data_IF_457234235919
#
_entry.id   IF_457234235919
#
_cell.length_a   1.000
_cell.length_b   1.000
_cell.length_c   1.000
_cell.angle_alpha   90.00
_cell.angle_beta   90.00
_cell.angle_gamma   90.00
#
_symmetry.space_group_name_H-M   'P 1'
#
loop_
_entity.id
_entity.type
_entity.pdbx_description
1 polymer ?
#
# COMPACT_ATOMS: atom_id res chain seq x y z
N UNK A 1 -20.07 -8.75 -59.93
CA UNK A 1 -20.75 -8.18 -59.13
C UNK A 1 -22.02 -9.06 -58.13
N UNK A 2 -21.13 -10.72 -57.55
CA UNK A 2 -21.94 -12.32 -57.61
C UNK A 2 -20.95 -12.06 -55.82
N UNK A 3 -20.72 -11.06 -54.83
CA UNK A 3 -20.19 -11.84 -53.37
C UNK A 3 -21.38 -11.15 -52.36
N UNK A 4 -22.54 -11.55 -52.21
CA UNK A 4 -23.78 -11.71 -51.32
C UNK A 4 -23.33 -12.95 -51.22
N UNK A 5 -22.17 -13.21 -50.33
CA UNK A 5 -22.29 -14.86 -49.37
C UNK A 5 -23.47 -15.12 -48.80
N UNK A 6 -23.58 -16.38 -49.03
CA UNK A 6 -24.51 -16.98 -48.60
C UNK A 6 -25.46 -17.38 -47.01
N UNK A 7 -25.69 -16.22 -46.64
CA UNK A 7 -24.99 -16.12 -44.97
C UNK A 7 -26.16 -17.44 -44.61
N UNK A 8 -27.01 -17.62 -45.21
CA UNK A 8 -28.36 -19.09 -45.36
C UNK A 8 -27.80 -20.13 -44.72
N UNK A 9 -26.71 -20.66 -45.37
CA UNK A 9 -26.06 -21.43 -45.36
C UNK A 9 -25.24 -21.86 -43.98
N UNK A 10 -24.80 -20.82 -43.03
CA UNK A 10 -24.30 -20.79 -42.07
C UNK A 10 -24.73 -21.79 -40.88
N UNK A 11 -24.17 -22.82 -40.15
CA UNK A 11 -24.75 -23.24 -39.20
C UNK A 11 -25.03 -22.24 -38.26
N UNK A 12 -25.87 -22.19 -37.81
CA UNK A 12 -26.34 -21.69 -36.21
C UNK A 12 -25.31 -21.25 -35.31
N UNK A 13 -24.57 -22.59 -34.97
CA UNK A 13 -23.77 -22.79 -34.03
C UNK A 13 -22.55 -21.49 -34.53
N UNK A 14 -22.00 -21.82 -35.93
CA UNK A 14 -21.05 -20.99 -36.22
C UNK A 14 -20.82 -19.43 -36.17
N UNK A 15 -22.52 -18.77 -36.25
CA UNK A 15 -22.47 -17.82 -35.81
C UNK A 15 -22.30 -17.10 -34.62
N UNK A 16 -22.86 -17.72 -33.83
CA UNK A 16 -22.88 -18.08 -32.23
C UNK A 16 -21.43 -17.90 -32.04
N UNK A 17 -20.66 -18.50 -32.16
CA UNK A 17 -19.28 -19.25 -31.74
C UNK A 17 -18.37 -17.56 -32.74
N UNK A 18 -19.02 -17.03 -34.04
CA UNK A 18 -17.89 -15.91 -34.46
C UNK A 18 -18.49 -14.94 -33.76
N UNK A 19 -20.25 -14.59 -33.03
CA UNK A 19 -20.48 -13.80 -32.32
C UNK A 19 -19.44 -13.50 -31.16
N UNK A 20 -19.57 -15.07 -30.33
CA UNK A 20 -18.65 -14.76 -29.31
C UNK A 20 -17.33 -14.15 -29.45
N UNK A 21 -16.62 -14.57 -30.74
CA UNK A 21 -15.19 -14.54 -30.65
C UNK A 21 -15.59 -12.72 -30.98
N UNK A 22 -16.08 -12.55 -31.72
CA UNK A 22 -16.52 -11.31 -31.73
C UNK A 22 -16.07 -10.13 -30.39
N UNK A 23 -16.93 -10.34 -29.37
CA UNK A 23 -16.86 -10.33 -28.68
C UNK A 23 -15.75 -10.01 -27.29
N UNK A 24 -15.23 -11.86 -27.36
CA UNK A 24 -14.00 -11.54 -26.82
C UNK A 24 -12.96 -10.18 -27.55
N UNK A 25 -12.78 -10.50 -28.76
CA UNK A 25 -11.95 -9.54 -29.20
C UNK A 25 -11.74 -8.02 -28.72
N UNK A 26 -13.12 -7.44 -29.25
CA UNK A 26 -13.70 -6.13 -28.84
C UNK A 26 -13.46 -5.92 -26.77
N UNK A 27 -13.74 -6.90 -26.73
CA UNK A 27 -12.92 -6.55 -25.01
C UNK A 27 -11.74 -6.48 -24.70
N UNK A 28 -10.75 -7.11 -25.65
CA UNK A 28 -9.44 -7.17 -25.32
C UNK A 28 -8.95 -5.95 -25.94
N UNK A 29 -9.48 -5.67 -27.30
CA UNK A 29 -9.21 -4.18 -28.03
C UNK A 29 -8.86 -3.32 -27.19
N UNK A 30 -10.50 -3.00 -26.51
CA UNK A 30 -10.80 -1.92 -25.94
C UNK A 30 -10.11 -1.89 -24.66
N UNK A 31 -9.78 -2.84 -23.70
CA UNK A 31 -9.34 -2.80 -22.69
C UNK A 31 -7.45 -2.57 -22.57
N UNK A 32 -6.72 -3.04 -23.68
CA UNK A 32 -5.74 -2.67 -24.22
C UNK A 32 -5.46 -1.03 -24.14
N UNK A 33 -6.36 -0.51 -25.45
CA UNK A 33 -6.42 0.92 -25.64
C UNK A 33 -6.28 2.07 -24.30
N UNK A 34 -7.79 1.45 -23.23
CA UNK A 34 -7.66 2.34 -22.61
C UNK A 34 -6.29 1.99 -21.67
N UNK A 35 -6.09 0.55 -21.08
CA UNK A 35 -4.52 0.65 -20.38
C UNK A 35 -3.48 1.49 -21.03
N UNK A 36 -3.41 1.07 -22.43
CA UNK A 36 -2.12 2.21 -23.00
C UNK A 36 -2.84 3.36 -22.50
N UNK A 37 -3.72 4.15 -23.33
CA UNK A 37 -4.23 5.55 -22.90
C UNK A 37 -3.89 6.02 -21.41
N UNK A 38 -4.32 4.85 -20.75
CA UNK A 38 -3.71 5.55 -19.15
C UNK A 38 -2.38 5.18 -18.41
N UNK A 39 -2.30 4.81 -18.79
CA UNK A 39 -0.80 4.57 -18.92
C UNK A 39 0.53 5.85 -19.14
N UNK A 40 0.18 6.26 -20.57
CA UNK A 40 0.47 7.36 -21.75
C UNK A 40 -0.31 8.66 -20.78
N UNK A 41 -1.12 8.64 -20.29
CA UNK A 41 -1.59 9.47 -19.73
C UNK A 41 -1.04 9.66 -18.33
N UNK A 42 -0.71 8.95 -17.60
CA UNK A 42 -0.32 9.04 -16.13
C UNK A 42 -1.65 8.81 -15.41
N UNK A 43 -2.76 7.98 -15.82
CA UNK A 43 -4.52 8.39 -15.55
C UNK A 43 -4.75 9.29 -15.53
N UNK A 44 -4.40 10.58 -15.67
CA UNK A 44 -5.42 12.04 -15.95
C UNK A 44 -6.62 11.81 -16.68
N UNK A 45 -6.90 10.93 -17.35
CA UNK A 45 -7.95 10.58 -18.46
C UNK A 45 -8.94 9.79 -17.93
N UNK A 46 -8.51 9.44 -16.60
CA UNK A 46 -9.62 8.31 -15.89
C UNK A 46 -9.65 8.96 -14.57
N UNK A 47 -10.81 8.85 -13.80
CA UNK A 47 -10.97 8.88 -12.49
C UNK A 47 -10.99 7.52 -12.10
N UNK A 48 -10.23 6.70 -10.84
CA UNK A 48 -10.32 5.90 -10.34
C UNK A 48 -10.33 6.09 -8.63
N UNK A 49 -11.77 4.97 -8.29
CA UNK A 49 -11.73 5.08 -6.95
C UNK A 49 -10.84 4.48 -6.30
N UNK A 50 -10.49 5.08 -4.84
CA UNK A 50 -9.21 4.91 -4.02
C UNK A 50 -8.81 3.41 -4.17
N UNK A 51 -9.51 2.75 -3.87
CA UNK A 51 -9.04 1.04 -4.00
C UNK A 51 -8.47 0.69 -5.32
N UNK A 52 -8.15 0.68 -6.36
CA UNK A 52 -8.59 0.34 -7.47
C UNK A 52 -6.98 0.37 -8.04
N UNK A 53 -5.81 0.65 -7.70
CA UNK A 53 -4.26 0.91 -7.77
C UNK A 53 -3.84 0.63 -6.48
N UNK A 54 -4.50 0.19 -5.45
CA UNK A 54 -4.08 0.00 -3.98
C UNK A 54 -3.02 -0.88 -4.09
N UNK A 55 -3.09 -2.52 -4.79
CA UNK A 55 -2.03 -3.53 -3.96
C UNK A 55 -1.35 -2.69 -5.16
N UNK A 56 -0.84 -2.72 -6.08
CA UNK A 56 -0.19 -1.90 -6.78
C UNK A 56 0.91 -1.06 -6.44
N UNK A 57 0.32 -0.37 -5.77
CA UNK A 57 1.41 1.08 -5.19
C UNK A 57 1.96 0.62 -3.86
N UNK A 58 1.01 -0.50 -3.26
CA UNK A 58 1.81 -1.66 -2.07
C UNK A 58 3.05 -2.60 -2.55
N UNK A 59 3.32 -2.81 -3.83
CA UNK A 59 3.98 -3.72 -4.39
C UNK A 59 5.32 -2.87 -4.61
N UNK A 60 4.87 -1.62 -4.93
CA UNK A 60 6.33 -0.36 -5.58
C UNK A 60 6.86 0.15 -4.42
N UNK A 61 6.12 0.58 -3.42
CA UNK A 61 6.57 0.80 -2.13
C UNK A 61 7.71 -0.20 -1.03
N UNK A 62 7.18 -1.70 -1.71
CA UNK A 62 8.24 -2.79 -1.11
C UNK A 62 9.27 -2.84 -1.85
N UNK A 63 9.36 -3.06 -3.10
CA UNK A 63 10.24 -2.87 -4.67
C UNK A 63 11.20 -1.64 -4.08
N UNK A 64 10.32 -0.53 -3.89
CA UNK A 64 11.79 0.56 -3.73
C UNK A 64 12.23 0.94 -2.20
N UNK A 65 11.44 -0.02 -1.00
CA UNK A 65 11.91 -0.10 0.24
C UNK A 65 12.47 -1.41 1.10
N UNK A 66 13.18 -2.03 -0.54
CA UNK A 66 13.93 -3.23 0.01
C UNK A 66 13.41 -4.04 0.87
N UNK A 67 11.87 -4.65 0.80
CA UNK A 67 11.55 -5.04 2.26
C UNK A 67 10.79 -6.67 1.52
N UNK A 68 11.79 -7.52 2.83
CA UNK A 68 11.54 -9.02 1.56
C UNK A 68 10.58 -9.90 2.63
N UNK A 69 9.61 -9.22 3.62
CA UNK A 69 9.04 -10.25 4.26
C UNK A 69 7.84 -9.64 4.05
N UNK A 70 6.06 -10.16 4.01
CA UNK A 70 5.07 -9.61 4.41
C UNK A 70 3.67 -10.80 4.52
N UNK A 71 3.64 -10.42 5.95
CA UNK A 71 2.67 -10.64 6.58
C UNK A 71 1.46 -10.30 6.52
N UNK A 72 0.18 -10.79 5.93
CA UNK A 72 -1.39 -10.02 5.92
C UNK A 72 -1.22 -8.65 6.52
N UNK A 73 -1.09 -8.80 8.35
CA UNK A 73 -1.07 -7.93 8.80
C UNK A 73 -0.28 -6.43 8.65
N UNK A 74 0.92 -6.83 7.93
CA UNK A 74 2.03 -5.84 7.48
C UNK A 74 1.36 -5.12 6.24
N UNK A 75 0.88 -5.69 5.30
CA UNK A 75 0.15 -6.05 4.18
C UNK A 75 -0.88 -4.71 4.42
N UNK A 76 -1.95 -4.67 5.23
CA UNK A 76 -2.96 -4.23 6.07
C UNK A 76 -2.63 -2.86 6.39
N UNK A 77 -1.18 -2.58 7.21
CA UNK A 77 -0.64 -1.18 7.78
C UNK A 77 -0.30 -0.61 6.68
N UNK A 78 0.26 -0.70 5.35
CA UNK A 78 0.83 -0.20 4.58
C UNK A 78 -0.77 0.46 3.36
N UNK A 79 -1.82 -0.38 3.47
CA UNK A 79 -2.81 -0.37 2.52
C UNK A 79 -3.80 1.35 3.64
N UNK A 80 -3.82 1.27 5.22
CA UNK A 80 -3.96 1.77 5.88
C UNK A 80 -2.93 3.00 5.68
N UNK A 81 -2.01 3.30 5.72
CA UNK A 81 -1.10 4.21 5.70
C UNK A 81 -1.42 5.24 4.07
N UNK A 82 -1.63 4.13 3.13
CA UNK A 82 -1.85 5.09 1.39
C UNK A 82 -3.47 5.48 1.79
N UNK A 83 -4.48 5.44 2.92
CA UNK A 83 -5.52 5.61 2.69
C UNK A 83 -5.57 7.01 3.38
N UNK A 84 -4.62 6.97 4.67
CA UNK A 84 -4.82 8.03 5.57
C UNK A 84 -4.36 9.31 5.29
N UNK A 85 -3.83 9.78 4.50
CA UNK A 85 -3.17 10.81 3.87
C UNK A 85 -1.95 11.23 4.54
N UNK A 86 -1.29 10.45 5.64
CA UNK A 86 -0.08 10.36 6.14
C UNK A 86 0.86 10.70 5.48
N UNK A 87 1.37 9.74 4.66
CA UNK A 87 2.51 10.10 3.45
C UNK A 87 2.09 11.82 2.63
N UNK A 88 1.43 12.58 3.06
CA UNK A 88 1.45 14.14 2.50
C UNK A 88 1.82 15.12 3.45
N UNK A 89 2.15 14.34 4.70
CA UNK A 89 2.65 15.23 5.96
C UNK A 89 3.91 15.33 5.51
N UNK A 90 4.63 16.87 5.51
CA UNK A 90 6.20 17.06 5.19
C UNK A 90 6.69 16.52 5.88
N UNK A 91 7.73 16.29 5.35
CA UNK A 91 8.93 15.33 5.79
C UNK A 91 10.08 16.07 5.87
N UNK A 92 11.05 16.81 6.99
CA UNK A 92 12.21 17.06 7.54
C UNK A 92 13.53 16.24 7.37
N UNK A 93 14.83 16.16 6.75
CA UNK A 93 15.62 15.67 7.34
C UNK A 93 16.09 16.58 8.71
N UNK A 94 16.71 15.90 9.73
CA UNK A 94 17.50 16.58 11.18
C UNK A 94 18.90 15.95 11.16
N UNK A 95 20.05 17.04 10.67
CA UNK A 95 21.39 16.31 10.79
C UNK A 95 21.83 16.54 12.25
N UNK A 96 22.03 15.05 12.96
CA UNK A 96 22.42 15.71 14.45
C UNK A 96 23.92 15.69 14.49
N UNK A 97 24.50 17.14 14.89
CA UNK A 97 25.43 17.63 15.63
C UNK A 97 26.64 16.31 16.40
N UNK A 98 26.25 16.00 16.85
CA UNK A 98 27.37 14.83 17.93
C UNK A 98 27.49 13.09 17.33
N UNK A 99 26.78 12.98 16.67
CA UNK A 99 26.57 12.02 16.25
C UNK A 99 27.11 11.34 14.90
N UNK A 100 28.15 10.77 14.84
CA UNK A 100 28.71 10.94 13.41
C UNK A 100 27.98 10.43 12.48
N UNK A 101 27.54 10.72 11.53
CA UNK A 101 26.94 11.01 10.13
C UNK A 101 25.42 9.49 10.07
N UNK A 102 24.53 10.30 11.06
CA UNK A 102 23.15 9.68 10.86
C UNK A 102 22.26 10.95 10.80
N UNK A 103 21.76 11.29 9.63
CA UNK A 103 20.80 12.33 9.34
C UNK A 103 18.73 11.60 9.68
N UNK A 104 18.40 11.97 10.82
CA UNK A 104 17.01 11.27 11.07
C UNK A 104 15.50 12.02 10.35
N UNK A 105 14.96 11.28 9.53
CA UNK A 105 13.75 11.72 8.84
C UNK A 105 12.80 12.26 10.21
N UNK A 106 12.47 13.25 10.13
CA UNK A 106 11.28 14.09 11.38
C UNK A 106 10.18 14.71 10.38
N UNK A 107 8.89 14.10 10.86
CA UNK A 107 7.75 15.31 10.05
C UNK A 107 8.15 16.34 10.78
N UNK A 108 7.75 17.84 9.60
CA UNK A 108 8.11 19.06 9.42
C UNK A 108 6.23 19.51 10.27
N UNK A 109 6.30 20.11 11.07
CA UNK A 109 5.46 21.01 12.11
C UNK A 109 5.36 20.18 13.02
N UNK A 110 6.15 19.51 13.61
CA UNK A 110 5.68 18.78 15.33
C UNK A 110 4.96 18.54 15.39
N UNK A 111 4.27 17.69 14.45
CA UNK A 111 2.79 16.47 15.10
C UNK A 111 3.39 15.34 14.88
N UNK A 112 3.30 14.17 15.98
CA UNK A 112 3.45 12.96 16.27
C UNK A 112 3.11 11.61 15.35
N UNK A 113 3.53 10.98 15.14
CA UNK A 113 3.68 9.96 13.95
C UNK A 113 2.39 9.14 13.77
N UNK A 114 1.75 9.17 15.27
CA UNK A 114 0.04 8.57 15.15
C UNK A 114 0.15 7.29 14.60
N UNK A 115 -1.08 6.82 14.74
CA UNK A 115 -1.95 5.25 14.92
C UNK A 115 -0.56 4.65 13.96
N UNK A 116 -1.23 4.88 12.67
CA UNK A 116 -0.95 4.16 11.05
C UNK A 116 0.75 4.02 11.14
N UNK A 117 1.18 5.24 11.36
CA UNK A 117 3.16 4.71 11.64
C UNK A 117 3.40 4.03 12.36
N UNK A 118 2.97 4.14 13.60
CA UNK A 118 3.02 2.94 15.19
C UNK A 118 2.78 1.44 14.44
N UNK A 119 1.43 1.20 13.87
CA UNK A 119 1.18 -0.19 13.32
C UNK A 119 1.80 -0.57 12.36
N UNK A 120 2.55 0.27 11.53
CA UNK A 120 3.64 -0.14 10.04
C UNK A 120 4.90 -0.05 11.03
N UNK A 121 5.19 0.17 11.87
CA UNK A 121 6.75 0.28 12.18
C UNK A 121 6.68 -0.91 13.26
N UNK A 122 5.98 -1.01 13.88
CA UNK A 122 5.64 -2.31 14.99
C UNK A 122 5.07 -3.91 14.27
N UNK A 123 4.79 -3.80 13.26
CA UNK A 123 4.64 -4.93 11.96
C UNK A 123 6.10 -4.84 11.24
N UNK A 124 6.46 -3.78 10.87
CA UNK A 124 7.86 -3.91 10.49
C UNK A 124 8.88 -4.85 10.93
N UNK A 125 9.24 -4.26 12.02
CA UNK A 125 10.24 -5.22 13.08
C UNK A 125 9.80 -6.39 13.27
N UNK A 126 8.83 -6.64 13.87
CA UNK A 126 7.81 -8.23 13.84
C UNK A 126 8.03 -9.08 12.87
N UNK A 127 7.96 -8.61 11.75
CA UNK A 127 8.16 -9.20 10.32
C UNK A 127 9.52 -9.37 10.43
N UNK A 128 10.44 -9.02 10.83
CA UNK A 128 12.18 -9.12 10.67
C UNK A 128 12.43 -9.55 12.30
N UNK A 129 11.19 -10.22 12.30
CA UNK A 129 12.38 -11.24 13.73
C UNK A 129 12.70 -11.08 14.68
N UNK A 130 12.04 -9.62 15.10
CA UNK A 130 12.17 -8.82 16.65
C UNK A 130 11.51 -8.92 17.33
N UNK A 131 11.80 -9.36 18.70
CA UNK A 131 10.82 -10.16 19.39
C UNK A 131 10.88 -9.00 21.07
N UNK A 132 12.37 -7.99 21.48
CA UNK A 132 12.16 -7.01 22.21
C UNK A 132 12.92 -6.15 22.20
N UNK A 133 12.60 -5.04 22.82
CA UNK A 133 13.22 -4.00 22.75
C UNK A 133 14.04 -3.65 24.48
N UNK A 134 15.37 -2.92 24.07
CA UNK A 134 15.47 -1.82 25.13
C UNK A 134 15.15 -0.40 25.12
N UNK A 135 15.20 0.48 26.21
CA UNK A 135 15.07 1.54 26.30
C UNK A 135 16.06 2.25 26.67
N UNK A 136 17.01 3.44 26.17
CA UNK A 136 17.59 4.39 26.98
C UNK A 136 16.85 6.30 27.07
N UNK A 137 16.52 6.79 27.87
CA UNK A 137 16.62 8.00 28.08
C UNK A 137 17.62 9.25 28.11
N UNK A 138 18.02 9.37 26.71
CA UNK A 138 19.35 10.48 26.60
C UNK A 138 19.31 11.85 27.60
N UNK A 139 17.29 11.85 27.72
CA UNK A 139 17.05 13.35 28.50
C UNK A 139 16.32 13.83 27.21
N UNK A 140 15.92 15.39 27.64
CA UNK A 140 15.06 16.37 26.78
C UNK A 140 15.90 16.81 26.09
N UNK A 141 15.36 16.54 24.39
CA UNK A 141 16.29 17.11 23.38
C UNK A 141 15.20 17.90 22.22
N UNK A 142 15.65 19.24 22.46
CA UNK A 142 14.54 20.05 22.04
C UNK A 142 15.14 20.42 20.09
N UNK A 143 14.21 19.70 19.92
CA UNK A 143 14.97 19.71 17.98
C UNK A 143 13.77 21.01 17.45
N UNK A 144 12.31 20.81 17.67
CA UNK A 144 11.43 22.23 17.51
C UNK A 144 11.05 23.31 18.17
N UNK A 145 11.22 24.26 18.41
CA UNK A 145 10.14 25.49 19.21
C UNK A 145 9.47 25.31 19.99
N UNK A 146 8.35 24.39 19.77
CA UNK A 146 7.03 24.47 19.93
C UNK A 146 6.68 23.43 21.17
N UNK A 147 7.98 22.17 21.23
CA UNK A 147 7.55 20.75 22.24
C UNK A 147 8.89 20.47 22.68
N UNK A 148 8.47 19.90 23.43
CA UNK A 148 9.53 19.05 24.78
C UNK A 148 9.67 17.70 24.03
N UNK A 149 10.67 17.45 23.22
CA UNK A 149 11.46 16.28 22.78
C UNK A 149 11.98 15.98 23.86
N UNK A 150 11.87 14.19 24.22
CA UNK A 150 13.22 13.48 24.72
C UNK A 150 14.01 12.54 23.73
N UNK A 151 14.75 12.25 23.59
CA UNK A 151 16.05 11.82 22.86
C UNK A 151 16.14 10.61 23.76
N UNK A 152 15.66 9.17 22.71
CA UNK A 152 15.46 7.89 23.47
C UNK A 152 16.20 7.07 22.20
N UNK A 153 17.03 6.57 22.97
CA UNK A 153 17.99 5.28 21.96
C UNK A 153 17.16 3.82 22.33
N UNK A 154 16.74 2.97 21.20
CA UNK A 154 15.95 1.81 21.03
C UNK A 154 17.43 0.92 20.57
N UNK A 155 17.44 -0.06 21.71
CA UNK A 155 18.13 -1.19 21.05
C UNK A 155 16.79 -2.35 20.62
N UNK A 156 17.00 -3.25 19.46
CA UNK A 156 16.15 -4.26 18.73
C UNK A 156 17.03 -5.18 19.46
N UNK A 157 16.35 -6.13 19.87
CA UNK A 157 16.76 -7.91 19.58
C UNK A 157 15.89 -9.27 18.76
N UNK A 158 16.53 -10.20 18.90
CA UNK A 158 15.96 -11.37 18.50
C UNK A 158 16.69 -12.26 19.59
N UNK A 159 15.45 -12.89 19.97
CA UNK A 159 15.94 -14.38 20.80
C UNK A 159 16.10 -15.46 20.61
N UNK A 160 17.20 -16.12 21.01
CA UNK A 160 17.24 -17.56 19.83
C UNK A 160 16.16 -18.58 20.49
N UNK A 161 15.69 -19.06 19.88
CA UNK A 161 14.59 -20.06 19.90
C UNK A 161 14.92 -21.44 20.76
N UNK A 162 13.67 -21.59 21.51
CA UNK A 162 13.15 -22.88 22.05
C UNK A 162 11.52 -22.71 22.73
N UNK A 163 11.28 -21.34 23.02
CA UNK A 163 9.50 -21.48 23.35
C UNK A 163 9.07 -20.53 23.05
N UNK A 164 8.83 -20.78 21.10
CA UNK A 164 7.77 -20.05 20.95
C UNK A 164 6.71 -19.49 21.67
N UNK A 165 6.20 -18.11 22.37
CA UNK A 165 5.19 -17.57 23.13
C UNK A 165 5.74 -17.62 24.30
N UNK A 166 5.94 -17.10 24.87
CA UNK A 166 6.53 -16.83 26.37
C UNK A 166 6.03 -14.46 25.68
N UNK A 167 5.22 -14.23 24.87
CA UNK A 167 4.41 -13.03 24.80
C UNK A 167 4.24 -12.32 26.07
N UNK A 168 4.96 -11.27 26.46
CA UNK A 168 4.38 -10.45 27.60
C UNK A 168 5.74 -10.92 28.82
N UNK A 169 6.91 -11.31 28.64
CA UNK A 169 7.71 -12.09 29.32
C UNK A 169 8.75 -10.59 29.67
N UNK A 170 8.91 -10.37 30.55
CA UNK A 170 10.11 -8.90 30.90
C UNK A 170 11.53 -10.03 31.40
N UNK A 171 12.65 -9.37 31.11
CA UNK A 171 14.19 -10.18 31.62
C UNK A 171 14.70 -8.79 31.86
N UNK A 172 15.52 -9.40 32.97
CA UNK A 172 16.50 -9.00 33.58
C UNK A 172 17.65 -8.40 32.64
N UNK A 173 18.81 -7.34 33.42
CA UNK A 173 20.01 -7.50 32.70
C UNK A 173 21.15 -8.93 32.75
N UNK A 174 20.72 -9.63 33.31
CA UNK A 174 20.97 -10.94 33.49
C UNK A 174 21.37 -12.11 32.48
N UNK A 175 19.93 -11.91 31.92
CA UNK A 175 19.12 -12.41 30.70
C UNK A 175 20.04 -12.33 29.21
N UNK A 176 21.29 -10.91 29.29
CA UNK A 176 21.66 -10.76 28.13
C UNK A 176 21.93 -11.84 27.06
N UNK A 177 22.20 -13.34 27.74
CA UNK A 177 22.91 -14.21 26.52
C UNK A 177 21.41 -14.80 25.99
N UNK A 178 20.98 -14.38 26.36
CA UNK A 178 19.72 -14.99 25.06
C UNK A 178 19.17 -14.10 23.85
N UNK A 179 19.62 -12.56 23.98
CA UNK A 179 19.40 -11.38 23.73
C UNK A 179 20.31 -11.34 21.98
N UNK A 180 20.42 -11.34 21.41
CA UNK A 180 20.91 -11.10 19.90
C UNK A 180 20.31 -9.53 19.67
N UNK A 181 21.45 -8.27 20.37
CA UNK A 181 20.98 -7.14 19.41
C UNK A 181 21.42 -7.06 18.05
N UNK A 182 20.02 -6.04 17.31
CA UNK A 182 20.07 -6.56 15.78
C UNK A 182 20.31 -5.01 15.20
N UNK A 183 19.25 -4.24 16.21
CA UNK A 183 19.55 -2.47 15.28
C UNK A 183 19.33 -1.47 16.71
N UNK A 184 20.02 -0.63 16.23
CA UNK A 184 19.90 0.38 17.27
C UNK A 184 19.44 1.60 16.52
N UNK A 185 18.70 2.35 17.29
CA UNK A 185 18.25 3.97 16.66
C UNK A 185 17.82 4.82 17.59
N UNK A 186 17.85 6.42 17.00
CA UNK A 186 17.63 7.27 17.97
C UNK A 186 16.22 7.81 17.44
N UNK A 187 15.37 7.96 18.49
CA UNK A 187 13.78 8.57 18.02
C UNK A 187 13.89 9.71 19.31
N UNK A 188 12.98 10.80 18.64
CA UNK A 188 12.78 11.86 19.68
C UNK A 188 11.03 11.61 19.54
N UNK A 189 10.82 11.66 21.05
CA UNK A 189 9.31 11.45 21.46
C UNK A 189 8.73 12.60 22.09
N UNK A 190 7.07 12.80 21.92
CA UNK A 190 7.05 14.06 22.28
C UNK A 190 6.29 13.19 23.83
N UNK A 191 6.39 14.34 24.85
CA UNK A 191 5.72 13.85 25.69
C UNK A 191 5.80 12.97 26.40
N UNK A 192 7.47 12.74 26.79
CA UNK A 192 8.32 11.47 27.77
C UNK A 192 7.85 11.69 29.34
N UNK A 193 7.44 12.56 29.99
CA UNK A 193 7.78 12.49 31.35
C UNK A 193 6.94 10.98 31.98
N UNK A 194 5.92 11.14 31.45
CA UNK A 194 4.47 10.45 32.30
C UNK A 194 4.66 8.55 31.85
N UNK A 195 4.81 8.25 31.15
CA UNK A 195 4.66 6.86 30.85
C UNK A 195 6.07 5.69 30.94
N UNK A 196 7.10 6.33 31.24
CA UNK A 196 8.12 5.95 31.49
C UNK A 196 8.21 5.34 33.33
N UNK A 197 7.75 6.38 33.91
CA UNK A 197 8.20 6.33 35.27
C UNK A 197 7.37 5.04 35.96
N UNK A 198 6.35 5.01 35.19
CA UNK A 198 5.41 3.99 35.70
C UNK A 198 5.58 2.70 35.51
N UNK A 199 5.78 2.53 33.92
CA UNK A 199 5.69 1.24 33.49
C UNK A 199 7.37 0.36 33.92
N UNK A 200 7.85 1.09 33.39
CA UNK A 200 9.77 0.43 33.42
C UNK A 200 9.78 0.66 35.52
N UNK A 201 9.73 -0.39 35.65
CA UNK A 201 10.27 -1.17 37.42
C UNK A 201 11.82 -1.07 37.24
N UNK A 202 12.22 -0.68 37.70
CA UNK A 202 14.00 -0.53 37.90
C UNK A 202 14.69 -2.08 37.52
N UNK A 203 13.86 -3.36 37.89
CA UNK A 203 14.11 -4.83 37.66
C UNK A 203 14.24 -5.54 36.33
N UNK A 204 13.61 -4.64 35.05
CA UNK A 204 13.66 -5.51 33.71
C UNK A 204 13.86 -4.62 33.16
N UNK A 205 14.74 -5.04 32.00
CA UNK A 205 15.88 -4.16 31.08
C UNK A 205 15.35 -5.05 29.15
N UNK A 206 14.79 -5.83 29.23
CA UNK A 206 14.27 -6.58 28.01
C UNK A 206 12.73 -6.73 28.13
N UNK A 207 11.74 -5.88 27.29
CA UNK A 207 10.70 -5.61 27.09
C UNK A 207 10.29 -6.29 25.61
N UNK A 208 9.09 -7.15 25.46
CA UNK A 208 8.49 -7.88 24.40
C UNK A 208 8.27 -6.78 23.44
N UNK A 209 8.52 -6.28 22.11
CA UNK A 209 7.96 -5.55 21.49
C UNK A 209 6.93 -4.88 21.32
N UNK A 210 5.80 -5.81 21.49
CA UNK A 210 4.02 -5.32 21.42
C UNK A 210 4.09 -4.82 22.58
N UNK A 211 5.30 -4.64 23.93
CA UNK A 211 4.41 -4.14 24.90
C UNK A 211 4.37 -2.42 25.33
N UNK A 212 5.48 -1.87 24.31
CA UNK A 212 5.42 0.17 24.82
C UNK A 212 6.28 0.17 23.47
N UNK A 213 6.49 -0.24 22.57
CA UNK A 213 6.37 -0.02 20.68
C UNK A 213 5.62 0.72 20.36
N UNK A 214 4.44 0.27 20.24
CA UNK A 214 3.56 1.06 19.69
C UNK A 214 3.18 2.25 19.98
N UNK A 215 2.95 2.26 20.98
CA UNK A 215 2.44 3.51 22.03
C UNK A 215 3.73 4.69 21.75
N UNK A 216 5.35 4.07 22.03
CA UNK A 216 6.28 4.69 22.01
C UNK A 216 6.24 5.94 20.51
N UNK A 217 5.96 4.94 19.17
CA UNK A 217 6.23 5.01 17.50
C UNK A 217 5.22 5.98 18.39
N UNK A 218 3.74 5.53 18.59
CA UNK A 218 2.85 6.40 18.20
C UNK A 218 2.92 8.20 18.61
N UNK A 219 3.35 8.43 19.48
CA UNK A 219 4.25 9.37 20.35
C UNK A 219 5.49 10.20 19.89
N UNK A 220 6.31 9.39 18.57
CA UNK A 220 7.60 9.83 17.85
C UNK A 220 7.44 11.01 17.28
N UNK A 221 7.89 11.90 17.21
CA UNK A 221 8.12 12.82 15.97
C UNK A 221 9.08 12.09 15.11
N UNK A 222 9.64 11.52 14.92
CA UNK A 222 10.88 10.74 14.18
C UNK A 222 10.55 9.59 13.80
N UNK A 223 10.89 9.28 12.52
CA UNK A 223 10.44 7.94 11.39
C UNK A 223 12.30 7.21 11.79
N UNK A 224 12.09 5.94 11.78
CA UNK A 224 13.25 4.62 11.97
C UNK A 224 13.82 4.78 10.45
N UNK A 225 13.68 5.23 9.44
CA UNK A 225 14.12 5.12 8.46
C UNK A 225 13.25 5.71 7.50
N UNK A 226 14.02 6.23 5.66
CA UNK A 226 13.19 6.02 4.82
C UNK A 226 12.18 6.17 4.26
N UNK A 227 11.55 5.11 4.81
CA UNK A 227 9.97 4.33 4.42
C UNK A 227 9.15 5.97 4.45
N UNK A 228 8.44 7.02 4.99
CA UNK A 228 8.09 8.29 4.45
C UNK A 228 8.36 8.38 3.23
N UNK A 229 9.80 8.59 2.47
CA UNK A 229 9.70 9.52 2.17
C UNK A 229 9.91 8.53 0.29
N UNK A 230 10.34 6.98 0.63
CA UNK A 230 9.47 6.08 -0.25
C UNK A 230 8.69 6.11 -0.59
N UNK A 231 7.66 6.13 0.57
CA UNK A 231 6.08 6.23 0.37
C UNK A 231 5.59 7.19 -0.56
N UNK A 232 5.81 8.79 -0.24
CA UNK A 232 5.39 9.96 -0.93
C UNK A 232 5.76 9.61 -2.42
N UNK A 233 7.18 9.24 -2.93
CA UNK A 233 8.03 8.94 -3.67
C UNK A 233 6.88 7.87 -4.81
N UNK A 234 6.66 6.85 -3.93
CA UNK A 234 5.61 5.93 -4.45
C UNK A 234 4.49 6.36 -5.46
N UNK A 235 4.29 7.15 -4.52
CA UNK A 235 2.58 8.28 -5.08
C UNK A 235 2.62 9.00 -5.93
N UNK A 236 3.86 9.59 -6.21
CA UNK A 236 4.22 10.72 -7.02
C UNK A 236 5.53 9.89 -8.43
N UNK A 237 5.66 8.47 -8.27
CA UNK A 237 6.29 8.33 -9.59
C UNK A 237 5.17 7.55 -10.36
N UNK A 238 5.62 8.02 -11.62
CA UNK A 238 4.54 7.06 -13.01
C UNK A 238 4.21 5.82 -12.38
N UNK A 239 3.55 5.69 -11.93
CA UNK A 239 2.70 3.87 -11.46
C UNK A 239 1.70 3.65 -12.91
N UNK A 240 2.32 2.28 -13.48
CA UNK A 240 1.85 1.74 -14.79
C UNK A 240 0.53 0.81 -14.02
N UNK A 241 -0.57 1.52 -14.67
CA UNK A 241 -1.80 0.78 -14.34
C UNK A 241 -1.70 -0.57 -14.64
N UNK A 242 -2.20 -1.57 -14.12
CA UNK A 242 -2.65 -3.08 -14.23
C UNK A 242 -3.26 -3.31 -15.56
N UNK A 243 -3.52 -4.07 -16.59
CA UNK A 243 -3.70 -3.70 -17.86
C UNK A 243 -5.21 -4.85 -17.12
N UNK A 244 -5.21 -5.95 -16.12
CA UNK A 244 -6.62 -6.54 -15.61
C UNK A 244 -7.34 -5.26 -15.45
N UNK A 245 -7.39 -4.22 -14.57
CA UNK A 245 -8.28 -2.85 -14.28
C UNK A 245 -8.94 -2.96 -15.61
N UNK A 246 -8.26 -2.42 -16.69
CA UNK A 246 -9.33 -1.95 -17.81
C UNK A 246 -9.77 -3.01 -18.64
N UNK A 247 -9.17 -4.41 -18.59
CA UNK A 247 -10.10 -5.25 -19.03
C UNK A 247 -11.63 -5.56 -18.19
N UNK A 248 -11.17 -5.25 -17.09
CA UNK A 248 -12.21 -5.15 -16.83
C UNK A 248 -13.37 -4.10 -17.00
N UNK A 249 -12.77 -2.97 -16.84
CA UNK A 249 -13.23 -1.41 -17.06
C UNK A 249 -13.87 -2.10 -18.71
N UNK A 250 -13.76 -2.63 -19.54
CA UNK A 250 -14.32 -2.72 -20.97
C UNK A 250 -15.07 -3.79 -20.92
N UNK A 251 -14.98 -4.90 -19.60
CA UNK A 251 -16.01 -5.99 -19.56
C UNK A 251 -17.26 -5.06 -19.01
N UNK A 252 -17.34 -4.54 -17.82
CA UNK A 252 -18.68 -3.74 -17.37
C UNK A 252 -18.89 -2.81 -18.08
N UNK A 253 -18.26 -2.45 -18.90
CA UNK A 253 -18.28 -0.80 -20.36
C UNK A 253 -19.58 -1.99 -20.87
N UNK A 254 -18.99 -2.90 -21.73
CA UNK A 254 -19.67 -3.34 -22.61
C UNK A 254 -20.99 -4.20 -22.06
N UNK A 255 -21.46 -4.96 -20.94
CA UNK A 255 -22.42 -5.36 -20.09
C UNK A 255 -23.41 -4.23 -19.77
N UNK A 256 -22.89 -3.01 -19.85
CA UNK A 256 -23.67 -1.81 -19.37
C UNK A 256 -24.05 -1.95 -17.78
N UNK A 257 -23.18 -2.52 -17.12
CA UNK A 257 -23.20 -2.68 -15.93
C UNK A 257 -22.71 -1.50 -15.16
N UNK A 258 -21.68 -1.38 -15.46
CA UNK A 258 -21.03 0.43 -15.31
C UNK A 258 -20.77 0.89 -13.60
N UNK A 259 -20.14 -0.02 -13.07
CA UNK A 259 -20.33 -0.22 -11.20
C UNK A 259 -19.32 1.46 -10.90
N UNK A 260 -18.76 2.24 -11.96
CA UNK A 260 -18.10 3.39 -11.44
C UNK A 260 -16.72 3.67 -10.82
N UNK A 261 -16.12 2.36 -10.57
CA UNK A 261 -14.74 2.03 -10.01
C UNK A 261 -13.88 3.34 -10.80
N UNK A 262 -14.09 2.79 -12.24
CA UNK A 262 -13.15 3.78 -13.49
C UNK A 262 -14.07 4.34 -14.22
N UNK A 263 -13.74 5.68 -13.95
CA UNK A 263 -14.45 6.62 -15.24
C UNK A 263 -13.76 7.80 -15.86
N UNK A 264 -14.69 7.45 -17.11
CA UNK A 264 -13.59 8.13 -18.00
C UNK A 264 -13.87 10.13 -17.70
N UNK A 265 -12.43 9.97 -17.88
CA UNK A 265 -12.36 11.80 -17.35
C UNK A 265 -11.69 13.04 -18.51
N UNK A 266 -11.83 12.32 -19.70
CA UNK A 266 -11.14 13.31 -20.86
C UNK A 266 -12.45 13.17 -21.87
N UNK A 267 -12.59 14.07 -22.68
CA UNK A 267 -13.41 13.50 -23.79
C UNK A 267 -13.22 12.43 -25.22
N UNK A 268 -11.86 12.49 -25.22
CA UNK A 268 -11.33 11.25 -25.85
C UNK A 268 -11.75 9.81 -25.49
N UNK A 269 -11.74 9.68 -23.94
CA UNK A 269 -12.05 8.60 -23.66
C UNK A 269 -13.25 8.11 -23.45
N UNK A 270 -14.03 9.25 -22.51
CA UNK A 270 -15.51 9.28 -23.26
C UNK A 270 -16.32 8.80 -24.87
N UNK A 271 -15.69 9.60 -25.80
CA UNK A 271 -16.02 8.95 -27.40
C UNK A 271 -15.60 7.38 -27.15
N UNK A 272 -14.88 6.47 -27.10
CA UNK A 272 -14.46 5.21 -27.14
C UNK A 272 -15.02 4.59 -26.15
N UNK A 273 -15.63 5.09 -24.85
CA UNK A 273 -16.78 4.23 -24.29
C UNK A 273 -18.09 4.07 -24.61
N UNK A 274 -18.26 5.42 -25.18
CA UNK A 274 -19.72 5.22 -26.06
C UNK A 274 -19.84 4.59 -27.29
N UNK A 275 -18.37 3.87 -27.90
CA UNK A 275 -18.79 3.37 -29.40
C UNK A 275 -18.70 2.00 -28.67
N UNK A 276 -17.60 1.55 -27.69
CA UNK A 276 -17.50 0.40 -27.08
C UNK A 276 -19.10 -0.02 -26.51
N UNK A 277 -19.74 0.62 -25.83
CA UNK A 277 -21.23 0.49 -25.53
C UNK A 277 -22.35 0.11 -26.01
N UNK A 278 -22.13 0.51 -27.25
CA UNK A 278 -22.90 0.76 -28.36
C UNK A 278 -22.70 -0.85 -29.17
N UNK A 279 -21.04 -1.32 -29.18
CA UNK A 279 -20.55 -2.27 -30.09
C UNK A 279 -21.45 -3.57 -29.14
N UNK A 280 -20.88 -3.39 -28.05
CA UNK A 280 -21.24 -4.62 -26.93
C UNK A 280 -22.90 -4.88 -26.74
N UNK A 281 -23.67 -3.99 -26.44
CA UNK A 281 -25.46 -3.91 -26.67
C UNK A 281 -25.61 -4.22 -27.83
N UNK A 282 -24.92 -4.09 -29.15
CA UNK A 282 -25.51 -4.87 -30.26
C UNK A 282 -25.09 -6.44 -30.51
N UNK A 283 -23.82 -6.74 -29.71
CA UNK A 283 -23.71 -8.04 -30.48
C UNK A 283 -24.34 -8.90 -29.44
N UNK A 284 -24.34 -8.37 -27.98
CA UNK A 284 -25.08 -8.95 -26.80
C UNK A 284 -26.61 -9.63 -27.27
N UNK A 285 -27.20 -8.56 -27.59
CA UNK A 285 -28.62 -8.27 -28.22
C UNK A 285 -28.74 -9.22 -29.98
N UNK A 286 -27.29 -9.39 -30.28
CA UNK A 286 -27.58 -10.29 -31.86
C UNK A 286 -27.18 -11.46 -31.26
N UNK A 287 -26.59 -11.89 -30.38
CA UNK A 287 -25.95 -13.15 -29.67
C UNK A 287 -27.49 -13.86 -29.30
N UNK A 288 -28.31 -13.13 -28.78
CA UNK A 288 -29.51 -13.69 -27.68
C UNK A 288 -30.71 -13.54 -28.66
N UNK A 289 -30.82 -12.99 -29.68
CA UNK A 289 -31.64 -12.86 -31.33
C UNK A 289 -31.25 -14.21 -31.83
N UNK A 290 -29.85 -14.25 -31.59
CA UNK A 290 -29.52 -15.67 -32.59
C UNK A 290 -29.85 -16.81 -32.17
N UNK A 291 -29.33 -16.85 -30.61
CA UNK A 291 -29.23 -17.74 -30.00
C UNK A 291 -31.15 -18.77 -29.78
N UNK A 292 -31.80 -17.60 -29.58
CA UNK A 292 -33.01 -17.80 -29.67
C UNK A 292 -34.25 -18.09 -30.83
N UNK A 293 -33.83 -17.75 -31.90
CA UNK A 293 -33.91 -17.99 -33.48
C UNK A 293 -34.61 -19.41 -33.38
N UNK A 294 -35.29 -20.15 -33.70
CA UNK A 294 -35.60 -21.67 -34.24
C UNK A 294 -35.65 -21.53 -35.30
N UNK A 295 -35.09 -22.27 -36.37
CA UNK A 295 -35.56 -22.40 -38.09
C UNK A 295 -36.44 -23.41 -37.68
N UNK A 296 -37.66 -23.57 -37.83
CA UNK A 296 -38.86 -24.20 -38.52
C UNK A 296 -38.34 -24.94 -39.77
#
# INVERSE_FOLDING_TARGET
>A
MKQFVNIYKIRKKNILIFLALFYIIILLCFGIIYWNIANDSNGEFFIFQNDINMNARIEMFKENSDIKVYSKEFRNSIKSLLSSNEYKRPVAKLETINDSFDSTNVFSFEKVLGEDWANYYYLFFKDRGITHISLENLGQDKISGKFNSYKIKIHFYKMDEGERFKDFKRYSKSDQDNFKNIYTRYIWVNEYPSLYSEFFKKRYFYYPLNFYFPELMKNSISFLDDSPLVLKSTINENFKYPLWNFMYFSAVTMTTLGYGDIVPNSTIVRVLVMVETILGVMIIGAFASCLFWNRQ
#
